data_IF_131370223214
#
_entry.id   IF_131370223214
#
_cell.length_a   1.000
_cell.length_b   1.000
_cell.length_c   1.000
_cell.angle_alpha   90.00
_cell.angle_beta   90.00
_cell.angle_gamma   90.00
#
_symmetry.space_group_name_H-M   'P 1'
#
loop_
_entity.id
_entity.type
_entity.pdbx_description
1 polymer ?
#
# COMPACT_ATOMS: atom_id res chain seq x y z
N UNK A 1 -8.60 -8.46 -4.35
CA UNK A 1 -8.14 -7.15 -4.96
C UNK A 1 -7.94 -6.70 -3.40
N UNK A 2 -6.74 -5.48 -3.16
CA UNK A 2 -6.12 -4.83 -2.32
C UNK A 2 -5.87 -3.16 -2.96
N UNK A 3 -6.33 -2.16 -2.49
CA UNK A 3 -5.85 -1.09 -2.66
C UNK A 3 -5.49 -0.43 -1.78
N UNK A 4 -4.22 0.55 -1.69
CA UNK A 4 -3.47 1.47 -1.08
C UNK A 4 -3.60 2.75 -1.23
N UNK A 5 -4.16 3.57 -0.68
CA UNK A 5 -3.86 4.95 -1.33
C UNK A 5 -3.66 5.78 0.00
N UNK A 6 -2.25 6.20 -0.20
CA UNK A 6 -1.20 6.76 0.46
C UNK A 6 -0.70 5.68 1.54
N UNK A 7 -0.75 4.30 1.51
CA UNK A 7 0.08 3.53 2.33
C UNK A 7 0.66 3.60 2.68
N UNK A 8 1.37 3.58 4.40
CA UNK A 8 2.60 3.01 5.20
C UNK A 8 3.40 1.97 4.90
N UNK A 9 4.69 1.57 4.00
CA UNK A 9 5.00 0.27 4.00
C UNK A 9 6.19 0.49 4.67
N UNK A 10 6.54 1.02 5.50
CA UNK A 10 7.99 1.40 6.25
C UNK A 10 8.26 2.10 7.06
N UNK A 11 7.34 3.43 7.27
CA UNK A 11 7.46 4.34 8.12
C UNK A 11 7.48 4.27 9.61
N UNK A 12 6.39 2.75 10.09
CA UNK A 12 6.16 2.16 10.85
C UNK A 12 7.42 1.63 11.59
N UNK A 13 8.09 1.09 10.59
CA UNK A 13 9.49 0.15 10.85
C UNK A 13 10.15 0.48 11.41
N UNK A 14 10.45 1.71 10.44
CA UNK A 14 11.82 3.10 10.57
C UNK A 14 11.48 3.58 12.31
N UNK A 15 10.43 4.01 12.65
CA UNK A 15 9.99 4.59 13.66
C UNK A 15 9.98 3.91 15.22
N UNK A 16 9.82 2.20 14.79
CA UNK A 16 10.02 1.22 16.04
C UNK A 16 11.21 1.02 16.18
N UNK A 17 11.92 0.72 15.22
CA UNK A 17 13.24 0.68 15.22
C UNK A 17 14.27 1.78 16.00
N UNK A 18 13.84 3.16 15.45
CA UNK A 18 14.77 4.31 16.09
C UNK A 18 14.30 4.63 17.56
N UNK A 19 13.53 4.01 17.71
CA UNK A 19 13.06 3.69 19.41
C UNK A 19 11.97 4.96 19.48
N UNK A 20 11.51 5.86 18.75
CA UNK A 20 10.35 6.91 18.37
C UNK A 20 9.43 6.48 19.86
N UNK A 21 9.06 7.55 20.27
CA UNK A 21 7.56 7.56 21.02
C UNK A 21 6.51 7.86 20.35
N UNK A 22 5.86 6.58 19.33
CA UNK A 22 5.11 7.02 18.95
C UNK A 22 3.87 5.64 19.48
N UNK A 23 2.42 5.91 19.50
CA UNK A 23 1.33 4.96 19.23
C UNK A 23 1.67 3.78 18.59
N UNK A 24 2.66 3.43 17.73
CA UNK A 24 2.89 2.35 17.01
C UNK A 24 4.50 1.63 18.00
N UNK A 25 5.10 2.78 18.15
CA UNK A 25 6.32 1.93 18.81
C UNK A 25 5.72 0.57 19.97
N UNK A 26 4.19 1.36 20.62
CA UNK A 26 3.99 0.32 21.64
C UNK A 26 2.64 -0.55 21.11
N UNK A 27 2.58 -0.42 19.83
CA UNK A 27 1.71 -0.96 19.90
C UNK A 27 2.69 -2.76 19.36
N UNK A 28 3.82 -2.19 18.38
CA UNK A 28 4.79 -3.02 18.11
C UNK A 28 6.20 -3.74 18.93
N UNK A 29 5.63 -3.28 20.61
CA UNK A 29 6.74 -3.84 21.23
C UNK A 29 7.53 -5.28 21.55
N UNK A 30 8.49 -5.20 21.30
CA UNK A 30 9.12 -7.02 21.34
C UNK A 30 8.73 -7.50 19.79
N UNK A 31 8.43 -6.94 18.54
CA UNK A 31 8.33 -7.71 17.37
C UNK A 31 9.29 -7.03 16.28
N UNK A 32 10.27 -8.32 15.78
CA UNK A 32 10.94 -7.81 15.06
C UNK A 32 10.13 -7.57 13.75
N UNK A 33 9.83 -6.51 13.46
CA UNK A 33 9.24 -5.98 11.95
C UNK A 33 9.72 -6.20 10.87
N UNK A 34 10.89 -6.19 10.71
CA UNK A 34 12.26 -6.68 9.27
C UNK A 34 11.38 -8.45 9.10
N UNK A 35 11.24 -9.05 10.11
CA UNK A 35 11.44 -10.67 10.12
C UNK A 35 9.82 -10.96 10.25
N UNK A 36 8.96 -10.34 10.58
CA UNK A 36 7.21 -10.46 10.74
C UNK A 36 6.87 -10.30 9.61
N UNK A 37 6.76 -11.75 8.84
CA UNK A 37 5.78 -12.79 7.71
C UNK A 37 4.72 -11.44 7.69
N UNK A 38 3.53 -11.21 8.60
CA UNK A 38 2.14 -11.13 9.19
C UNK A 38 2.15 -9.45 9.31
N UNK A 39 3.25 -8.83 9.01
CA UNK A 39 3.00 -7.04 9.17
C UNK A 39 4.15 -6.27 8.45
N UNK A 40 4.64 -6.92 7.60
CA UNK A 40 5.93 -6.47 7.03
C UNK A 40 5.63 -6.68 4.96
N UNK A 41 5.15 -5.50 4.98
CA UNK A 41 4.42 -5.80 3.17
C UNK A 41 4.99 -6.26 1.88
N UNK A 42 6.42 -6.25 2.17
CA UNK A 42 7.53 -6.65 1.33
C UNK A 42 7.83 -8.00 1.45
N UNK A 43 7.47 -8.08 2.62
CA UNK A 43 7.89 -10.11 3.18
C UNK A 43 6.45 -10.69 2.73
N UNK A 44 5.00 -10.01 2.88
CA UNK A 44 4.01 -10.72 2.24
C UNK A 44 4.14 -10.29 0.99
N UNK A 45 4.04 -9.62 0.10
CA UNK A 45 4.77 -9.24 -1.61
C UNK A 45 5.61 -10.66 -1.92
N UNK A 46 7.01 -11.29 -1.28
CA UNK A 46 7.72 -12.00 -1.35
C UNK A 46 6.97 -13.52 -1.25
N UNK A 47 6.34 -13.81 0.13
CA UNK A 47 5.26 -15.07 0.16
C UNK A 47 4.46 -14.73 -1.11
N UNK A 48 4.00 -14.08 -1.79
CA UNK A 48 2.68 -14.23 -2.66
C UNK A 48 3.28 -14.61 -3.83
N UNK A 49 4.70 -14.13 -4.35
CA UNK A 49 5.29 -14.44 -5.42
C UNK A 49 5.85 -15.92 -5.23
N UNK A 50 5.91 -17.12 -4.45
CA UNK A 50 6.78 -18.35 -4.62
C UNK A 50 4.78 -18.80 -4.08
N UNK A 51 3.90 -18.09 -4.18
CA UNK A 51 2.52 -18.82 -3.69
C UNK A 51 1.99 -18.41 -5.25
N UNK A 52 1.62 -19.59 -6.49
CA UNK A 52 1.18 -19.35 -7.55
C UNK A 52 -0.08 -18.97 -7.25
N UNK A 53 -0.98 -19.11 -6.89
CA UNK A 53 -2.42 -19.33 -6.25
C UNK A 53 -2.58 -18.01 -5.53
N UNK A 54 -4.09 -16.98 -5.90
CA UNK A 54 -4.44 -16.45 -4.66
C UNK A 54 -3.61 -14.88 -4.35
N UNK A 55 -2.57 -14.41 -5.40
CA UNK A 55 -2.31 -13.37 -5.70
C UNK A 55 -3.50 -12.09 -5.48
N UNK A 56 -3.26 -11.14 -4.88
CA UNK A 56 -4.05 -9.89 -4.69
C UNK A 56 -3.62 -9.44 -5.86
N UNK A 57 -4.70 -8.58 -6.64
CA UNK A 57 -4.44 -7.39 -7.54
C UNK A 57 -4.11 -6.59 -6.44
N UNK A 58 -3.18 -5.91 -6.95
CA UNK A 58 -2.59 -4.33 -5.39
C UNK A 58 -3.08 -3.55 -7.07
N UNK A 59 -3.55 -1.73 -6.70
CA UNK A 59 -3.47 -0.61 -7.11
C UNK A 59 -3.19 0.08 -5.85
N UNK A 60 -2.04 0.78 -6.41
CA UNK A 60 -1.51 1.58 -4.91
C UNK A 60 -1.41 3.04 -5.60
N UNK A 61 -1.98 4.26 -5.14
CA UNK A 61 -1.75 5.36 -5.28
C UNK A 61 -1.48 5.98 -4.49
N UNK A 62 -0.54 7.62 -4.40
CA UNK A 62 0.19 8.62 -3.64
C UNK A 62 0.31 9.88 -4.58
N UNK A 63 0.24 10.69 -4.03
CA UNK A 63 0.69 12.09 -4.42
C UNK A 63 1.93 12.48 -3.67
N UNK A 64 2.04 13.20 -4.99
CA UNK A 64 3.57 13.54 -4.89
C UNK A 64 4.28 14.50 -3.80
N UNK A 65 3.30 14.90 -2.80
CA UNK A 65 3.37 15.91 -1.93
C UNK A 65 3.07 15.47 -0.54
N UNK A 66 2.52 14.18 -0.78
CA UNK A 66 2.59 13.41 0.11
C UNK A 66 3.65 12.87 1.54
N UNK A 67 3.91 13.04 2.41
CA UNK A 67 4.92 12.66 3.43
C UNK A 67 5.18 11.09 3.21
N UNK A 68 4.14 10.15 2.51
CA UNK A 68 4.44 9.02 2.26
C UNK A 68 4.95 8.27 1.01
N UNK A 69 4.76 9.50 -0.11
CA UNK A 69 5.46 9.51 -1.46
C UNK A 69 6.48 8.50 -1.64
N UNK A 70 7.52 8.60 -0.88
CA UNK A 70 8.67 8.35 -0.71
C UNK A 70 9.07 6.66 -0.51
N UNK A 71 7.88 6.34 0.34
CA UNK A 71 7.68 4.82 1.01
C UNK A 71 6.78 3.81 -0.37
N UNK A 72 6.02 4.81 -0.56
CA UNK A 72 4.98 4.53 -2.01
C UNK A 72 5.64 4.02 -3.72
N UNK A 73 6.93 5.02 -3.48
CA UNK A 73 7.70 4.77 -4.26
C UNK A 73 8.49 3.51 -4.59
N UNK A 74 9.01 3.22 -3.31
CA UNK A 74 10.03 2.51 -2.62
C UNK A 74 9.31 1.11 -2.84
N UNK A 75 8.13 0.80 -2.30
CA UNK A 75 7.47 -0.34 -2.48
C UNK A 75 7.08 -0.67 -3.72
N UNK A 76 6.62 0.26 -4.62
CA UNK A 76 6.42 0.01 -6.32
C UNK A 76 7.51 -0.54 -7.15
N UNK A 77 8.67 0.02 -6.73
CA UNK A 77 9.87 -0.53 -7.67
C UNK A 77 10.60 -1.46 -6.96
N UNK A 78 9.96 -2.10 -5.50
CA UNK A 78 10.17 -3.44 -4.92
C UNK A 78 9.02 -4.37 -5.97
N UNK A 79 8.12 -4.26 -6.02
CA UNK A 79 7.42 -4.63 -6.28
C UNK A 79 7.27 -5.11 -8.09
N UNK A 80 7.85 -4.02 -8.35
CA UNK A 80 8.37 -4.36 -10.09
C UNK A 80 9.57 -5.50 -9.85
N UNK A 81 10.67 -5.21 -9.28
CA UNK A 81 11.96 -5.68 -9.01
C UNK A 81 11.91 -7.43 -8.68
N UNK A 82 10.74 -7.81 -7.61
CA UNK A 82 9.94 -8.84 -7.93
C UNK A 82 8.91 -9.89 -8.77
N UNK A 83 9.05 -8.62 -9.56
CA UNK A 83 8.38 -9.30 -10.68
C UNK A 83 7.15 -9.04 -10.34
N UNK A 84 6.17 -8.85 -9.38
CA UNK A 84 4.56 -8.31 -9.16
C UNK A 84 4.61 -7.48 -9.93
N UNK A 85 3.00 -7.68 -10.69
CA UNK A 85 2.13 -7.52 -11.32
C UNK A 85 1.43 -6.11 -10.33
N UNK A 86 1.03 -5.16 -10.90
CA UNK A 86 0.19 -4.24 -9.67
C UNK A 86 0.09 -2.20 -10.50
N UNK A 87 -0.96 -1.96 -10.29
CA UNK A 87 -0.93 -0.65 -10.83
C UNK A 87 -0.41 0.02 -9.71
N UNK A 88 -0.15 0.91 -10.31
CA UNK A 88 0.58 2.49 -9.49
C UNK A 88 0.36 3.54 -10.03
N UNK A 89 -0.28 4.44 -9.34
CA UNK A 89 -0.96 5.91 -9.72
C UNK A 89 -0.10 7.25 -9.04
N UNK A 90 0.52 7.90 -9.41
CA UNK A 90 0.74 9.20 -8.87
C UNK A 90 0.54 10.26 -9.51
N UNK A 91 0.31 11.52 -8.60
CA UNK A 91 0.05 12.47 -9.24
C UNK A 91 -0.19 13.79 -8.26
N UNK A 92 0.25 14.83 -8.48
CA UNK A 92 -0.52 15.77 -7.53
C UNK A 92 -1.31 16.24 -6.47
N UNK A 93 -1.08 16.20 -5.55
CA UNK A 93 -1.80 15.52 -4.29
C UNK A 93 -1.23 15.41 -3.43
N UNK A 94 -1.68 15.77 -2.10
CA UNK A 94 -1.16 15.21 -0.23
C UNK A 94 -1.99 14.49 -0.44
N UNK A 95 -1.88 14.29 1.30
CA UNK A 95 -2.46 13.21 2.46
C UNK A 95 -3.81 13.53 2.71
N UNK A 96 -4.78 13.76 2.19
CA UNK A 96 -6.11 14.38 2.28
C UNK A 96 -7.16 13.89 1.26
N UNK A 97 -8.49 14.17 1.39
CA UNK A 97 -9.80 13.54 0.98
C UNK A 97 -9.75 14.08 -0.53
N UNK A 98 -9.09 15.15 -0.80
CA UNK A 98 -9.18 15.89 -2.17
C UNK A 98 -8.44 14.89 -3.19
N UNK A 99 -7.24 14.02 -3.11
CA UNK A 99 -6.25 13.14 -3.36
C UNK A 99 -7.31 11.65 -3.81
N UNK A 100 -7.44 11.57 -2.35
CA UNK A 100 -8.06 9.72 -2.24
C UNK A 100 -9.70 9.71 -2.91
N UNK A 101 -10.24 10.87 -2.82
CA UNK A 101 -11.87 10.94 -3.51
C UNK A 101 -11.55 10.96 -5.03
N UNK A 102 -10.41 11.80 -5.88
CA UNK A 102 -10.70 11.78 -7.33
C UNK A 102 -9.68 10.47 -7.38
N UNK A 103 -9.04 9.59 -6.75
CA UNK A 103 -8.34 8.48 -6.95
C UNK A 103 -9.10 7.32 -6.76
N UNK A 104 -10.44 7.08 -5.70
CA UNK A 104 -11.53 6.54 -5.66
C UNK A 104 -12.08 6.24 -7.06
N UNK A 105 -12.38 6.87 -7.37
CA UNK A 105 -13.07 6.88 -9.39
C UNK A 105 -12.43 5.97 -9.98
N UNK A 106 -10.92 6.23 -9.85
CA UNK A 106 -10.27 5.46 -10.82
C UNK A 106 -10.16 3.77 -10.57
N UNK A 107 -9.95 3.69 -9.28
CA UNK A 107 -10.24 2.69 -8.82
C UNK A 107 -11.49 1.96 -8.60
N UNK A 108 -12.82 2.55 -9.01
CA UNK A 108 -13.97 1.85 -9.36
C UNK A 108 -13.78 1.68 -10.75
N UNK A 109 -13.30 2.67 -11.57
CA UNK A 109 -13.29 1.79 -13.37
C UNK A 109 -12.26 0.50 -13.12
N UNK A 110 -11.30 0.36 -12.44
CA UNK A 110 -10.35 -0.81 -12.45
C UNK A 110 -10.75 -1.88 -11.77
N UNK A 111 -11.71 -1.22 -11.08
CA UNK A 111 -12.31 -2.88 -10.43
C UNK A 111 -13.40 -3.58 -11.40
N UNK A 112 -13.26 -5.06 -11.52
CA UNK A 112 -14.19 -5.58 -12.63
C UNK A 112 -15.77 -5.50 -11.50
N UNK A 113 -16.19 -4.22 -11.64
CA UNK A 113 -17.73 -4.57 -11.06
C UNK A 113 -18.94 -4.09 -12.00
N UNK A 114 -19.84 -4.84 -11.62
CA UNK A 114 -20.96 -4.86 -12.61
C UNK A 114 -21.47 -3.32 -13.23
N UNK A 115 -21.98 -3.43 -13.93
CA UNK A 115 -22.62 -1.98 -13.60
C UNK A 115 -23.42 -1.30 -12.50
N UNK A 116 -24.28 -2.66 -11.95
CA UNK A 116 -25.32 -2.40 -11.29
C UNK A 116 -24.47 -1.76 -9.81
N UNK A 117 -23.27 -2.65 -9.56
CA UNK A 117 -21.99 -2.56 -8.77
C UNK A 117 -21.38 -1.03 -8.50
N UNK A 118 -21.25 -0.47 -9.74
CA UNK A 118 -20.54 0.59 -9.95
C UNK A 118 -21.72 1.79 -10.16
N UNK A 119 -23.21 1.55 -10.54
CA UNK A 119 -24.17 2.75 -10.11
C UNK A 119 -23.99 3.17 -8.56
N UNK A 120 -24.19 1.78 -7.55
CA UNK A 120 -24.10 2.28 -6.35
C UNK A 120 -23.08 2.44 -5.80
N UNK A 121 -21.87 2.45 -6.20
CA UNK A 121 -20.51 2.70 -5.63
C UNK A 121 -19.80 2.09 -5.08
N UNK A 122 -20.18 0.27 -5.23
CA UNK A 122 -19.52 -0.69 -4.91
C UNK A 122 -17.98 -1.02 -5.25
#
# INVERSE_FOLDING_TARGET
YTIGLSADFGLITENVKNNEFTVWSHAFEGVDLDADETSNSYKLAEKAMTEERNRTRLYLACGTEDFLYQENCRFHEYLDEIGYEHEFSTREGNHNWDFWDSEIKKVLDWLPLTPIEQELGF
#
